data_IF_398035641152
#
_entry.id   IF_398035641152
#
_cell.length_a   1.000
_cell.length_b   1.000
_cell.length_c   1.000
_cell.angle_alpha   90.00
_cell.angle_beta   90.00
_cell.angle_gamma   90.00
#
_symmetry.space_group_name_H-M   'P 1'
#
loop_
_entity.id
_entity.type
_entity.pdbx_description
1 polymer ?
#
# COMPACT_ATOMS: atom_id res chain seq x y z
N UNK A 1 19.26 -7.90 4.51
CA UNK A 1 17.82 -8.58 3.75
C UNK A 1 16.89 -7.68 3.80
N UNK A 2 16.62 -7.35 2.59
CA UNK A 2 15.66 -6.07 1.97
C UNK A 2 16.43 -5.84 0.77
N UNK A 3 15.90 -6.96 -0.44
CA UNK A 3 15.84 -6.65 -1.75
C UNK A 3 14.77 -7.41 -2.23
N UNK A 4 13.80 -6.21 -1.84
CA UNK A 4 12.49 -6.33 -2.50
C UNK A 4 11.86 -5.92 -3.31
N UNK A 5 11.93 -6.59 -4.53
CA UNK A 5 10.88 -6.08 -5.74
C UNK A 5 11.80 -4.83 -6.36
N UNK A 6 12.46 -5.32 -7.72
CA UNK A 6 12.87 -4.90 -9.17
C UNK A 6 12.33 -6.22 -9.99
N UNK A 7 11.20 -5.74 -10.95
CA UNK A 7 10.79 -6.55 -11.25
C UNK A 7 10.79 -5.90 -13.01
N UNK A 8 11.70 -6.76 -14.05
CA UNK A 8 12.01 -6.24 -15.16
C UNK A 8 11.13 -6.88 -16.27
N UNK A 9 10.22 -5.89 -16.57
CA UNK A 9 9.40 -6.26 -18.27
C UNK A 9 10.26 -6.78 -19.16
N UNK A 10 10.49 -7.44 -19.52
CA UNK A 10 10.79 -7.52 -21.40
C UNK A 10 9.77 -7.78 -22.42
N UNK A 11 9.87 -7.12 -23.51
CA UNK A 11 9.13 -7.84 -25.37
C UNK A 11 9.91 -9.26 -25.36
N UNK A 12 8.56 -9.93 -25.32
CA UNK A 12 9.29 -11.21 -26.66
C UNK A 12 9.99 -11.86 -27.03
N UNK A 13 11.49 -11.49 -26.94
CA UNK A 13 12.33 -12.64 -27.35
C UNK A 13 13.77 -13.09 -27.09
N UNK A 14 14.04 -11.89 -25.76
CA UNK A 14 14.76 -12.50 -24.91
C UNK A 14 14.99 -13.00 -23.79
N UNK A 15 13.25 -13.32 -23.60
CA UNK A 15 12.46 -14.32 -22.73
C UNK A 15 12.78 -15.53 -21.45
N UNK A 16 13.25 -15.90 -22.41
CA UNK A 16 13.31 -17.46 -21.66
C UNK A 16 14.62 -17.91 -20.87
N UNK A 17 16.14 -17.17 -21.43
CA UNK A 17 17.28 -17.17 -20.89
C UNK A 17 17.34 -16.61 -19.33
N UNK A 18 16.25 -15.14 -19.29
CA UNK A 18 16.96 -14.32 -18.23
C UNK A 18 15.63 -14.34 -17.39
N UNK A 19 14.66 -15.04 -17.30
CA UNK A 19 13.28 -15.61 -17.17
C UNK A 19 13.91 -16.70 -15.95
N UNK A 20 14.96 -17.52 -16.64
CA UNK A 20 14.80 -18.56 -15.29
C UNK A 20 15.85 -18.30 -13.91
N UNK A 21 17.25 -17.51 -13.94
CA UNK A 21 17.78 -16.64 -13.30
C UNK A 21 16.69 -15.57 -12.31
N UNK A 22 16.15 -14.73 -13.29
CA UNK A 22 15.05 -13.77 -12.23
C UNK A 22 14.24 -14.28 -11.39
N UNK A 23 13.64 -15.49 -12.10
CA UNK A 23 11.97 -16.30 -11.60
C UNK A 23 12.79 -17.04 -10.14
N UNK A 24 14.39 -17.03 -10.06
CA UNK A 24 15.07 -18.01 -9.03
C UNK A 24 15.55 -16.70 -8.02
N UNK A 25 16.16 -15.61 -7.89
CA UNK A 25 16.17 -14.79 -7.43
C UNK A 25 14.99 -14.07 -7.23
N UNK A 26 14.13 -13.70 -7.19
CA UNK A 26 12.72 -12.97 -6.75
C UNK A 26 11.45 -13.42 -6.61
N UNK A 27 11.63 -14.84 -7.00
CA UNK A 27 10.22 -15.70 -6.14
C UNK A 27 10.75 -16.36 -4.92
N UNK A 28 12.03 -16.59 -4.47
CA UNK A 28 12.28 -16.49 -3.02
C UNK A 28 11.67 -15.40 -2.35
N UNK A 29 11.91 -14.26 -1.89
CA UNK A 29 11.87 -13.24 -1.36
C UNK A 29 9.81 -12.87 -1.62
N UNK A 30 9.51 -13.01 -2.43
CA UNK A 30 7.79 -12.64 -2.73
C UNK A 30 7.09 -14.14 -2.17
N UNK A 31 7.75 -15.46 -2.19
CA UNK A 31 7.24 -16.39 -1.53
C UNK A 31 7.39 -16.49 0.05
N UNK A 32 8.55 -15.58 0.64
CA UNK A 32 8.76 -15.15 1.97
C UNK A 32 8.10 -14.45 2.58
N UNK A 33 7.50 -13.06 1.82
CA UNK A 33 6.34 -12.31 1.92
C UNK A 33 5.07 -13.09 2.07
N UNK A 34 4.84 -13.33 1.28
CA UNK A 34 3.27 -14.38 1.28
C UNK A 34 3.29 -15.18 2.61
N UNK A 35 4.13 -15.89 2.97
CA UNK A 35 4.47 -16.60 3.79
C UNK A 35 4.22 -15.74 5.56
N UNK A 36 4.63 -14.92 5.42
CA UNK A 36 5.33 -13.77 6.56
C UNK A 36 3.61 -13.25 6.64
N UNK A 37 3.44 -12.78 5.87
CA UNK A 37 1.72 -11.98 5.64
C UNK A 37 0.75 -12.63 5.92
N UNK A 38 0.87 -14.26 5.45
CA UNK A 38 -0.70 -15.31 5.91
C UNK A 38 0.01 -15.54 7.39
N UNK A 39 1.14 -15.95 7.63
CA UNK A 39 1.17 -15.88 9.00
C UNK A 39 1.23 -14.72 10.26
N UNK A 40 1.20 -13.39 9.56
CA UNK A 40 0.78 -12.36 10.44
C UNK A 40 -0.79 -12.41 10.64
N UNK A 41 -1.37 -12.62 8.96
CA UNK A 41 -2.80 -12.71 9.19
C UNK A 41 -3.57 -13.76 10.19
N UNK A 42 -3.16 -14.94 10.10
CA UNK A 42 -3.30 -15.81 10.61
C UNK A 42 -2.94 -15.65 12.48
N UNK A 43 -2.22 -14.92 12.66
CA UNK A 43 -1.64 -14.85 14.15
C UNK A 43 -2.30 -13.53 14.48
N UNK A 44 -3.16 -12.63 13.89
CA UNK A 44 -3.61 -11.57 13.61
C UNK A 44 -5.06 -11.92 14.59
N UNK A 45 -5.59 -12.92 13.62
CA UNK A 45 -6.76 -13.13 14.09
C UNK A 45 -6.94 -14.00 15.39
N UNK A 46 -6.19 -14.93 15.60
CA UNK A 46 -5.92 -14.78 17.01
C UNK A 46 -5.97 -14.51 17.83
N UNK A 47 -4.36 -13.55 18.16
CA UNK A 47 -4.50 -12.57 18.93
C UNK A 47 -5.55 -11.54 19.12
N UNK A 48 -5.85 -10.87 17.85
CA UNK A 48 -6.84 -9.77 18.56
C UNK A 48 -8.07 -9.43 18.05
N UNK A 49 -8.53 -11.35 17.98
CA UNK A 49 -10.17 -11.51 18.12
C UNK A 49 -10.79 -10.99 18.60
N UNK A 50 -10.25 -10.56 20.15
CA UNK A 50 -11.81 -10.19 21.50
C UNK A 50 -10.67 -8.55 21.47
N UNK A 51 -9.96 -7.78 20.59
CA UNK A 51 -9.78 -6.83 20.46
C UNK A 51 -9.70 -5.23 20.22
N UNK A 52 -10.31 -4.56 20.39
CA UNK A 52 -11.35 -2.84 19.77
C UNK A 52 -10.21 -2.72 18.48
N UNK A 53 -9.38 -3.43 18.30
CA UNK A 53 -8.61 -3.02 16.74
C UNK A 53 -8.63 -4.33 15.45
N UNK A 54 -9.33 -5.35 16.14
CA UNK A 54 -9.56 -6.34 15.45
C UNK A 54 -9.97 -5.66 13.77
N UNK A 55 -10.62 -5.04 13.89
CA UNK A 55 -10.92 -4.24 11.90
C UNK A 55 -9.72 -4.48 11.15
N UNK A 56 -8.97 -3.91 11.86
CA UNK A 56 -7.13 -3.71 11.57
C UNK A 56 -6.94 -5.01 10.20
N UNK A 57 -7.29 -6.24 10.78
CA UNK A 57 -7.11 -7.45 9.92
C UNK A 57 -7.74 -7.65 8.64
N UNK A 58 -9.33 -7.13 8.78
CA UNK A 58 -9.44 -6.72 7.35
C UNK A 58 -8.97 -5.78 6.67
N UNK A 59 -8.54 -4.40 6.80
CA UNK A 59 -7.87 -3.40 6.23
C UNK A 59 -6.26 -3.79 6.00
N UNK A 60 -5.53 -4.83 6.36
CA UNK A 60 -4.51 -5.15 6.31
C UNK A 60 -4.82 -5.84 5.13
N UNK A 61 -5.86 -7.04 4.89
CA UNK A 61 -5.96 -8.05 3.88
C UNK A 61 -6.38 -7.19 2.63
N UNK A 62 -7.57 -6.16 2.76
CA UNK A 62 -7.61 -5.46 1.54
C UNK A 62 -6.29 -4.75 0.88
N UNK A 63 -5.28 -4.32 1.60
CA UNK A 63 -4.14 -3.50 1.44
C UNK A 63 -3.06 -4.28 0.66
N UNK A 64 -3.11 -5.71 1.51
CA UNK A 64 -2.25 -6.72 0.48
C UNK A 64 -2.95 -7.85 -0.74
N UNK A 65 -4.41 -7.49 -0.77
CA UNK A 65 -5.04 -8.12 -1.77
C UNK A 65 -4.85 -6.90 -3.45
N UNK A 66 -4.65 -5.56 -2.36
CA UNK A 66 -4.29 -4.42 -3.54
C UNK A 66 -2.76 -4.83 -4.07
N UNK A 67 -1.68 -5.51 -3.34
CA UNK A 67 -0.45 -5.58 -3.82
C UNK A 67 -0.67 -6.72 -4.60
N UNK A 68 -1.18 -7.70 -4.49
CA UNK A 68 -1.21 -8.87 -5.54
C UNK A 68 -2.02 -8.84 -6.66
N UNK A 69 -2.86 -7.54 -6.58
CA UNK A 69 -3.55 -7.27 -7.70
C UNK A 69 -2.44 -6.68 -8.68
N UNK A 70 -1.71 -6.25 -7.92
CA UNK A 70 -0.50 -5.50 -8.90
C UNK A 70 0.94 -5.68 -9.32
N UNK A 71 0.82 -7.03 -8.31
CA UNK A 71 1.80 -8.08 -9.05
C UNK A 71 1.25 -8.62 -10.06
N UNK A 72 0.39 -9.18 -10.01
CA UNK A 72 -0.84 -10.05 -11.02
C UNK A 72 -0.29 -9.01 -12.54
N UNK A 73 -0.94 -7.44 -11.86
CA UNK A 73 -0.33 -7.01 -13.71
C UNK A 73 1.09 -6.73 -14.06
N UNK A 74 1.80 -6.44 -13.12
CA UNK A 74 3.24 -6.58 -13.52
C UNK A 74 3.76 -8.10 -13.83
N UNK A 75 3.00 -9.12 -14.07
CA UNK A 75 3.28 -10.61 -14.18
C UNK A 75 2.43 -10.42 -15.92
N UNK A 76 1.74 -9.83 -16.07
CA UNK A 76 0.53 -10.48 -17.24
C UNK A 76 0.97 -9.30 -17.98
N UNK A 77 0.69 -8.41 -17.54
CA UNK A 77 0.86 -6.74 -18.25
C UNK A 77 -0.54 -6.84 -19.03
N UNK A 78 -1.71 -7.30 -18.24
CA UNK A 78 -3.00 -6.86 -19.10
C UNK A 78 -3.80 -5.84 -18.43
N UNK A 79 -4.26 -4.86 -18.58
CA UNK A 79 -4.81 -3.63 -18.30
C UNK A 79 -6.34 -3.77 -17.28
N UNK A 80 -6.65 -4.97 -17.50
CA UNK A 80 -7.74 -5.45 -15.99
C UNK A 80 -7.30 -4.96 -15.24
N UNK A 81 -6.15 -5.72 -14.93
CA UNK A 81 -5.77 -5.90 -13.31
C UNK A 81 -4.61 -4.69 -12.99
N UNK A 82 -4.13 -3.67 -13.90
CA UNK A 82 -4.18 -2.50 -13.97
C UNK A 82 -5.05 -1.23 -13.19
N UNK A 83 -5.87 -1.42 -14.04
CA UNK A 83 -7.42 -1.11 -13.41
C UNK A 83 -7.82 -1.32 -12.02
N UNK A 84 -8.04 -2.87 -12.00
CA UNK A 84 -8.13 -3.57 -10.69
C UNK A 84 -7.32 -3.01 -9.57
N UNK A 85 -5.58 -2.57 -9.59
CA UNK A 85 -4.84 -2.23 -9.09
C UNK A 85 -5.07 -0.69 -8.18
N UNK A 86 -5.67 -0.14 -9.49
CA UNK A 86 -5.91 1.32 -9.49
C UNK A 86 -6.85 1.56 -8.32
N UNK A 87 -8.34 0.67 -8.15
CA UNK A 87 -9.32 0.35 -7.47
C UNK A 87 -9.41 0.13 -6.30
N UNK A 88 -8.43 -0.78 -6.25
CA UNK A 88 -8.16 -1.67 -4.88
C UNK A 88 -7.08 -0.88 -4.03
N UNK A 89 -5.60 -0.27 -4.28
CA UNK A 89 -4.99 0.50 -3.89
C UNK A 89 -5.60 1.24 -2.77
N UNK A 90 -6.09 2.36 -3.27
CA UNK A 90 -6.37 2.70 -1.58
C UNK A 90 -6.50 2.13 -0.74
N UNK A 91 -6.94 1.21 -0.29
CA UNK A 91 -7.05 0.23 0.64
C UNK A 91 -5.69 0.33 1.38
N UNK A 92 -4.33 0.23 0.77
CA UNK A 92 -3.31 0.33 1.26
C UNK A 92 -2.83 1.45 1.68
N UNK A 93 -3.58 2.39 1.35
CA UNK A 93 -2.91 4.03 2.08
C UNK A 93 -4.27 4.68 2.66
N UNK A 94 -4.96 3.38 3.27
CA UNK A 94 -5.64 3.58 4.52
C UNK A 94 -4.97 3.53 5.53
N UNK A 95 -4.42 2.08 5.30
CA UNK A 95 -3.34 1.72 6.59
C UNK A 95 -2.34 3.15 7.40
N UNK A 96 -2.17 3.94 6.24
CA UNK A 96 -1.88 5.28 6.70
C UNK A 96 -2.73 6.77 7.86
N UNK A 97 -4.08 6.38 7.80
CA UNK A 97 -4.87 6.65 8.76
C UNK A 97 -5.39 5.29 10.08
N UNK A 98 -4.96 4.04 9.48
CA UNK A 98 -5.56 3.58 10.80
C UNK A 98 -4.63 3.61 12.00
N UNK A 99 -3.65 4.25 11.72
CA UNK A 99 -2.73 4.48 13.23
C UNK A 99 -3.66 5.64 14.04
N UNK A 100 -4.95 6.27 13.41
CA UNK A 100 -5.55 6.69 14.91
C UNK A 100 -5.74 5.71 15.63
N UNK A 101 -6.31 4.56 15.20
CA UNK A 101 -6.73 3.80 16.14
C UNK A 101 -6.22 3.01 17.22
N UNK A 102 -4.13 3.57 17.48
CA UNK A 102 -3.96 3.33 18.34
C UNK A 102 -4.45 4.26 19.70
N UNK A 103 -5.41 5.20 19.17
CA UNK A 103 -5.97 6.11 20.71
C UNK A 103 -7.34 5.27 20.89
N UNK A 104 -7.78 4.39 20.17
CA UNK A 104 -8.42 3.64 21.34
C UNK A 104 -7.83 2.01 22.22
N UNK A 105 -6.24 2.17 22.55
CA UNK A 105 -5.48 1.27 23.79
C UNK A 105 -5.17 2.47 24.54
N UNK A 106 -5.85 1.99 25.47
CA UNK A 106 -5.65 2.66 27.03
C UNK A 106 -4.11 2.52 27.40
N UNK A 107 -3.01 2.97 27.16
CA UNK A 107 -1.94 3.62 27.20
C UNK A 107 -1.88 4.14 28.49
N UNK A 108 -2.88 5.07 29.51
CA UNK A 108 -2.47 5.96 30.00
C UNK A 108 -4.18 5.15 31.07
N UNK A 109 -3.90 4.75 31.84
CA UNK A 109 -4.74 4.86 33.59
C UNK A 109 -5.60 5.91 33.44
N UNK A 110 -7.12 5.92 34.06
CA UNK A 110 -7.27 7.11 34.62
C UNK A 110 -6.47 7.60 35.62
N UNK A 111 -6.65 8.69 35.48
CA UNK A 111 -6.03 10.11 36.16
C UNK A 111 -3.95 9.71 36.10
N UNK A 112 -3.57 8.79 35.58
CA UNK A 112 -2.23 8.67 35.28
C UNK A 112 -1.11 9.13 34.26
N UNK A 113 -0.17 10.04 34.36
CA UNK A 113 0.51 10.21 33.63
C UNK A 113 2.01 9.12 32.96
N UNK A 114 1.28 8.22 34.11
CA UNK A 114 2.51 7.16 33.42
C UNK A 114 1.62 6.10 32.90
N UNK A 115 2.55 5.35 31.86
CA UNK A 115 2.12 4.65 30.89
C UNK A 115 1.89 3.30 31.83
N UNK A 116 0.82 2.72 30.69
CA UNK A 116 0.69 1.17 31.20
C UNK A 116 1.82 -0.02 30.81
N UNK A 117 2.58 -0.76 31.35
CA UNK A 117 2.96 -1.98 31.26
C UNK A 117 1.93 -3.06 30.98
N UNK A 118 0.89 -2.86 30.82
CA UNK A 118 -0.16 -4.28 29.96
C UNK A 118 0.23 -4.68 28.72
N UNK A 119 0.77 -5.52 28.97
CA UNK A 119 1.28 -6.87 27.77
C UNK A 119 0.36 -6.83 26.20
N UNK A 120 -0.70 -6.87 26.87
CA UNK A 120 -1.76 -6.67 25.69
C UNK A 120 -1.74 -5.53 25.15
N UNK A 121 -1.80 -4.35 25.57
CA UNK A 121 -1.78 -3.07 25.35
C UNK A 121 -0.63 -2.91 24.49
N UNK A 122 0.23 -3.42 24.68
CA UNK A 122 2.05 -3.21 23.71
C UNK A 122 1.72 -4.05 22.88
N UNK A 123 1.18 -5.19 22.96
CA UNK A 123 1.51 -6.26 21.88
C UNK A 123 0.66 -5.68 21.13
N UNK A 124 -1.20 -5.11 20.96
CA UNK A 124 -1.63 -4.85 20.02
C UNK A 124 -1.39 -3.62 19.11
N UNK A 125 -0.21 -2.95 19.78
CA UNK A 125 0.28 -1.89 19.35
C UNK A 125 1.18 -1.98 18.42
N UNK A 126 2.50 -2.51 19.06
CA UNK A 126 3.75 -3.02 18.07
C UNK A 126 3.09 -4.54 16.84
N UNK A 127 1.91 -5.15 16.79
CA UNK A 127 1.33 -6.04 15.80
C UNK A 127 0.47 -5.13 14.78
N UNK A 128 0.24 -4.23 15.42
CA UNK A 128 -0.46 -2.85 14.30
C UNK A 128 0.56 -2.30 13.71
N UNK A 129 1.28 -1.71 14.47
CA UNK A 129 2.17 -1.11 13.73
C UNK A 129 3.14 -1.96 12.48
N UNK A 130 3.58 -3.05 13.00
CA UNK A 130 4.22 -4.10 12.08
C UNK A 130 3.45 -4.29 10.54
N UNK A 131 2.43 -4.67 10.67
CA UNK A 131 1.43 -4.91 9.31
C UNK A 131 1.10 -3.17 8.57
N UNK A 132 1.31 -2.10 9.30
CA UNK A 132 0.89 -1.01 8.59
C UNK A 132 2.01 -0.65 7.44
N UNK A 133 3.11 -0.99 8.32
CA UNK A 133 4.66 -0.10 8.41
C UNK A 133 5.18 -1.38 6.99
N UNK A 134 4.99 -2.44 7.26
CA UNK A 134 5.38 -3.96 6.09
C UNK A 134 4.91 -3.49 4.80
N UNK A 135 3.39 -3.09 5.09
CA UNK A 135 2.60 -3.54 3.63
C UNK A 135 2.49 -2.08 2.75
N UNK A 136 2.89 -0.57 3.77
CA UNK A 136 2.79 0.55 3.04
C UNK A 136 4.16 0.27 2.37
N UNK A 137 5.08 -0.75 3.17
CA UNK A 137 6.34 -0.58 2.35
C UNK A 137 6.64 -1.37 1.29
N UNK A 138 6.10 -2.48 1.36
CA UNK A 138 5.83 -3.24 -0.42
C UNK A 138 4.72 -2.46 -1.30
N UNK A 139 3.91 -1.47 -0.60
CA UNK A 139 2.88 -0.70 -1.43
C UNK A 139 3.80 -0.12 -2.28
N UNK A 140 4.68 0.92 -1.77
CA UNK A 140 5.22 1.99 -2.09
C UNK A 140 6.53 1.27 -3.19
N UNK A 141 7.09 0.18 -2.76
CA UNK A 141 7.78 -0.70 -3.74
C UNK A 141 7.03 -0.96 -5.08
N UNK A 142 5.47 -1.60 -5.06
CA UNK A 142 5.22 -1.57 -5.86
C UNK A 142 4.38 -0.39 -6.92
N UNK A 143 4.18 0.53 -6.62
CA UNK A 143 3.82 2.05 -7.06
C UNK A 143 5.46 1.87 -8.13
N UNK A 144 6.40 2.11 -7.51
CA UNK A 144 7.10 2.16 -8.27
C UNK A 144 7.84 1.04 -9.50
N UNK A 145 7.38 -0.02 -9.18
CA UNK A 145 7.95 -0.40 -10.67
C UNK A 145 6.63 -0.98 -11.15
N UNK A 146 5.57 -0.60 -10.95
CA UNK A 146 4.25 -0.15 -11.89
C UNK A 146 4.90 1.32 -12.96
N UNK A 147 5.28 2.05 -12.03
CA UNK A 147 6.06 3.32 -12.76
C UNK A 147 6.87 3.02 -13.94
N UNK A 148 7.91 2.00 -12.82
CA UNK A 148 9.27 1.54 -14.42
C UNK A 148 8.72 0.54 -15.39
N UNK A 149 7.64 -0.09 -15.28
CA UNK A 149 6.94 -0.86 -15.84
C UNK A 149 5.87 0.03 -17.65
N UNK A 150 5.29 1.20 -16.90
CA UNK A 150 4.93 2.19 -17.82
C UNK A 150 5.89 2.92 -18.35
N UNK A 151 6.44 3.47 -17.59
CA UNK A 151 7.84 4.03 -18.30
C UNK A 151 8.71 2.95 -19.37
N UNK A 152 8.55 1.55 -19.38
CA UNK A 152 9.13 0.89 -20.45
C UNK A 152 8.29 0.93 -21.83
N UNK A 153 6.98 1.09 -21.05
CA UNK A 153 6.18 0.27 -22.00
C UNK A 153 5.60 1.66 -23.11
N UNK A 154 5.47 2.96 -22.47
CA UNK A 154 5.22 4.00 -23.04
C UNK A 154 6.47 5.24 -23.22
N UNK A 155 7.78 4.59 -23.23
CA UNK A 155 8.84 5.21 -23.41
C UNK A 155 8.99 7.15 -22.85
N UNK A 156 8.43 6.60 -21.46
CA UNK A 156 8.58 7.72 -20.83
C UNK A 156 9.84 8.46 -19.99
N UNK A 157 9.93 9.99 -20.55
CA UNK A 157 11.30 10.54 -19.68
C UNK A 157 10.81 10.27 -18.37
N UNK A 158 12.08 11.27 -17.50
CA UNK A 158 12.37 10.62 -16.00
C UNK A 158 10.90 12.10 -15.46
N UNK A 159 10.59 13.17 -16.19
CA UNK A 159 9.86 14.00 -15.81
C UNK A 159 8.31 13.48 -15.55
N UNK A 160 7.60 12.97 -16.96
CA UNK A 160 7.09 12.19 -17.03
C UNK A 160 6.49 10.74 -15.74
N UNK A 161 7.25 10.19 -15.86
CA UNK A 161 7.08 9.23 -14.54
C UNK A 161 6.94 9.83 -13.36
N UNK A 162 7.49 10.79 -12.91
CA UNK A 162 7.38 11.69 -11.67
C UNK A 162 6.10 12.46 -11.71
N UNK A 163 5.51 13.13 -12.70
CA UNK A 163 3.96 13.30 -12.76
C UNK A 163 3.38 11.96 -12.52
N UNK A 164 3.61 11.06 -13.51
CA UNK A 164 2.52 9.44 -12.98
C UNK A 164 2.66 9.04 -11.97
N UNK A 165 3.68 9.00 -10.93
CA UNK A 165 3.76 8.85 -9.53
C UNK A 165 2.96 9.88 -8.59
N UNK A 166 3.03 10.49 -9.17
CA UNK A 166 2.15 12.15 -8.52
C UNK A 166 0.64 12.21 -9.05
N UNK A 167 0.71 11.75 -9.59
CA UNK A 167 -0.77 11.48 -10.05
C UNK A 167 -1.46 10.57 -9.33
N UNK A 168 -0.73 9.01 -9.50
CA UNK A 168 -1.24 8.12 -8.67
C UNK A 168 -1.04 8.04 -7.18
N UNK A 169 -0.17 8.78 -6.62
CA UNK A 169 -0.74 9.13 -4.89
C UNK A 169 -1.98 10.25 -4.49
N UNK A 170 -1.99 11.18 -5.61
CA UNK A 170 -3.16 12.13 -5.63
C UNK A 170 -4.30 11.17 -5.73
N UNK A 171 -4.87 10.27 -6.68
CA UNK A 171 -5.42 9.29 -6.54
C UNK A 171 -5.96 8.48 -5.56
N UNK A 172 -4.79 8.11 -5.07
CA UNK A 172 -5.04 7.13 -3.92
C UNK A 172 -5.44 7.98 -2.79
N UNK A 173 -4.50 8.90 -2.32
CA UNK A 173 -5.29 9.86 -1.26
C UNK A 173 -6.87 10.21 -1.56
N UNK A 174 -7.19 10.73 -2.62
CA UNK A 174 -8.60 11.09 -3.24
C UNK A 174 -9.19 9.29 -2.78
N UNK A 175 -9.12 8.25 -3.04
CA UNK A 175 -9.75 7.01 -3.04
C UNK A 175 -9.62 6.71 -1.16
N UNK A 176 -8.62 7.29 -0.12
CA UNK A 176 -8.53 7.64 1.10
C UNK A 176 -10.12 8.70 1.64
N UNK A 177 -10.01 9.19 0.94
CA UNK A 177 -10.88 10.27 1.39
C UNK A 177 -12.37 9.45 0.86
N UNK A 178 -12.62 9.10 0.08
CA UNK A 178 -13.66 8.21 -0.34
C UNK A 178 -14.27 7.21 0.64
N UNK A 179 -13.17 6.53 0.87
CA UNK A 179 -13.40 5.29 1.58
C UNK A 179 -13.25 5.41 3.20
N UNK A 180 -12.96 6.65 3.97
CA UNK A 180 -12.89 6.82 4.95
C UNK A 180 -14.02 7.44 5.64
N UNK A 181 -13.90 8.55 4.49
CA UNK A 181 -15.28 10.01 5.24
C UNK A 181 -16.14 9.60 4.64
N UNK A 182 -16.12 9.41 3.51
CA UNK A 182 -17.95 8.71 2.79
C UNK A 182 -18.31 7.52 2.43
N UNK A 183 -17.61 6.81 2.91
CA UNK A 183 -17.78 5.16 3.40
C UNK A 183 -18.02 4.34 2.31
N UNK A 184 -17.83 4.99 1.18
CA UNK A 184 -18.48 4.14 0.00
C UNK A 184 -17.21 3.17 -0.08
N UNK A 185 -17.74 1.76 -0.75
CA UNK A 185 -16.92 0.77 -0.74
C UNK A 185 -17.34 0.40 -2.38
N UNK A 186 -16.36 -0.43 -2.83
CA UNK A 186 -16.17 -0.73 -4.09
C UNK A 186 -17.18 -1.25 -5.00
N UNK A 187 -18.36 -1.61 -4.01
CA UNK A 187 -19.50 -2.19 -4.92
C UNK A 187 -20.64 -1.03 -4.88
N UNK A 188 -20.38 -0.33 -3.98
CA UNK A 188 -21.39 1.06 -4.23
C UNK A 188 -21.48 1.72 -5.30
N UNK A 189 -19.94 1.69 -5.56
CA UNK A 189 -19.14 2.65 -6.78
C UNK A 189 -19.90 1.78 -8.42
N UNK A 190 -19.93 0.61 -8.30
CA UNK A 190 -20.96 -0.16 -9.09
C UNK A 190 -22.46 -0.21 -9.42
N UNK A 191 -22.31 -0.37 -8.14
CA UNK A 191 -24.26 -0.50 -7.90
C UNK A 191 -24.84 1.06 -8.73
N UNK A 192 -24.32 2.33 -7.88
CA UNK A 192 -25.23 2.89 -7.98
C UNK A 192 -23.93 4.51 -7.88
N UNK A 193 -23.48 4.17 -9.57
CA UNK A 193 -22.61 4.85 -10.18
C UNK A 193 -22.80 5.81 -9.71
N UNK A 194 -24.37 7.44 -10.66
CA UNK A 194 -24.13 8.51 -10.61
C UNK A 194 -24.44 8.92 -9.10
N UNK A 195 -24.69 8.39 -8.32
CA UNK A 195 -25.42 8.64 -6.74
C UNK A 195 -24.46 8.54 -6.08
N UNK A 196 -23.26 7.68 -6.31
CA UNK A 196 -22.37 8.14 -5.87
C UNK A 196 -21.21 9.33 -6.19
N UNK A 197 -21.08 9.18 -7.53
CA UNK A 197 -19.90 10.77 -7.60
C UNK A 197 -21.00 11.87 -7.68
N UNK A 198 -22.07 11.99 -7.40
CA UNK A 198 -23.01 13.12 -6.95
C UNK A 198 -22.39 13.39 -5.65
N UNK A 199 -22.56 12.13 -4.36
CA UNK A 199 -22.00 12.65 -3.55
C UNK A 199 -20.73 13.29 -3.10
N UNK A 200 -19.98 12.36 -4.16
CA UNK A 200 -18.26 12.75 -3.55
C UNK A 200 -18.22 14.21 -4.39
N UNK A 201 -19.10 14.91 -5.45
CA UNK A 201 -19.18 15.97 -5.83
C UNK A 201 -19.51 17.10 -4.47
N UNK A 202 -20.48 16.75 -3.93
CA UNK A 202 -21.22 17.59 -3.03
C UNK A 202 -20.81 17.67 -1.89
N UNK A 203 -19.69 16.58 -1.68
CA UNK A 203 -18.62 16.18 -0.22
C UNK A 203 -17.76 16.99 -0.20
N UNK A 204 -17.22 17.56 -1.56
CA UNK A 204 -15.97 18.13 -1.91
C UNK A 204 -16.23 19.48 -1.26
N UNK A 205 -15.54 19.60 -0.31
CA UNK A 205 -15.40 21.03 0.78
C UNK A 205 -13.93 21.47 0.79
N UNK A 206 -13.59 22.36 1.10
CA UNK A 206 -12.55 23.19 1.62
C UNK A 206 -11.45 21.91 2.31
N UNK A 207 -12.18 21.34 3.29
CA UNK A 207 -11.72 20.33 4.58
C UNK A 207 -11.01 18.85 3.42
N UNK A 208 -11.70 18.30 3.12
CA UNK A 208 -11.82 17.57 1.84
C UNK A 208 -10.29 17.32 1.20
N UNK A 209 -10.55 18.67 0.35
CA UNK A 209 -9.36 19.12 -0.63
C UNK A 209 -8.05 19.72 0.56
N UNK A 210 -8.07 19.61 1.61
CA UNK A 210 -6.91 20.12 2.41
C UNK A 210 -6.58 18.66 2.73
N UNK A 211 -7.62 17.74 3.40
CA UNK A 211 -7.20 16.53 3.57
C UNK A 211 -6.54 15.94 2.25
N UNK A 212 -6.59 15.65 1.21
CA UNK A 212 -6.67 14.98 0.15
C UNK A 212 -5.02 16.01 -0.46
N UNK A 213 -4.62 16.48 -0.02
CA UNK A 213 -3.57 16.96 -0.39
C UNK A 213 -2.60 17.51 0.37
N UNK A 214 -2.75 17.55 1.88
CA UNK A 214 -1.81 16.98 3.07
C UNK A 214 -1.52 15.27 2.89
N UNK A 215 -2.96 14.58 2.82
CA UNK A 215 -2.23 13.50 2.89
C UNK A 215 -1.60 13.02 1.12
N UNK A 216 -1.75 13.47 0.13
CA UNK A 216 -0.65 13.06 -1.14
C UNK A 216 0.82 13.96 -0.98
N UNK A 217 0.74 14.75 -0.11
CA UNK A 217 1.91 15.14 0.20
C UNK A 217 2.85 14.28 1.14
N UNK A 218 2.40 13.92 2.14
CA UNK A 218 2.45 12.72 3.01
C UNK A 218 3.00 11.38 2.25
N UNK A 219 2.63 10.91 1.76
CA UNK A 219 2.88 9.92 0.74
C UNK A 219 4.09 9.85 0.00
N UNK A 220 3.83 11.07 -0.81
CA UNK A 220 4.64 11.97 -1.56
C UNK A 220 6.28 11.93 -1.10
N UNK A 221 6.58 12.35 0.50
CA UNK A 221 7.59 12.41 1.37
C UNK A 221 7.59 10.98 1.28
N UNK A 222 6.81 9.82 2.13
CA UNK A 222 7.56 8.36 1.86
C UNK A 222 8.33 7.97 0.98
N UNK A 223 7.23 8.05 -0.38
CA UNK A 223 7.46 7.54 -1.67
C UNK A 223 9.22 8.08 -2.41
N UNK A 224 9.18 9.23 -2.23
CA UNK A 224 10.80 9.84 -2.50
C UNK A 224 11.99 9.27 -1.40
N UNK A 225 11.57 9.11 -0.28
CA UNK A 225 12.44 8.67 0.73
C UNK A 225 12.93 7.29 0.31
N UNK A 226 11.67 6.08 0.44
CA UNK A 226 11.99 4.94 -0.09
C UNK A 226 12.56 4.57 -1.02
N UNK A 227 12.57 5.37 -2.81
CA UNK A 227 12.98 5.07 -4.25
C UNK A 227 14.16 5.88 -3.77
N UNK A 228 14.88 6.69 -2.91
CA UNK A 228 16.17 7.14 -2.76
C UNK A 228 16.77 6.45 -2.12
N UNK A 229 16.78 5.66 -0.89
CA UNK A 229 17.09 4.45 -0.38
C UNK A 229 18.18 2.98 -1.58
N UNK A 230 17.33 3.21 -2.31
CA UNK A 230 17.37 1.91 -2.79
C UNK A 230 18.26 2.56 -4.15
N UNK A 231 18.24 3.45 -4.11
CA UNK A 231 19.18 4.01 -5.65
C UNK A 231 20.90 3.61 -4.83
N UNK A 232 21.13 4.58 -3.64
CA UNK A 232 22.13 4.82 -3.09
C UNK A 232 22.32 3.31 -2.72
N UNK A 233 22.20 2.21 -2.39
CA UNK A 233 22.33 0.98 -2.07
C UNK A 233 22.85 0.12 -3.33
N UNK A 234 21.81 0.32 -4.26
CA UNK A 234 22.47 -0.38 -5.58
C UNK A 234 23.61 -0.03 -6.35
N UNK A 235 24.36 0.90 -6.42
CA UNK A 235 25.28 1.94 -6.65
C UNK A 235 26.60 1.10 -6.00
N UNK A 236 26.44 0.70 -4.57
CA UNK A 236 27.39 0.33 -3.52
C UNK A 236 27.69 -1.28 -3.83
N UNK A 237 26.37 -2.04 -3.96
CA UNK A 237 26.63 -3.53 -4.27
C UNK A 237 27.10 -3.54 -5.90
N UNK A 238 27.35 -2.90 -6.42
CA UNK A 238 27.94 -3.05 -7.79
C UNK A 238 29.71 -2.46 -8.08
N UNK A 239 29.93 -1.99 -7.32
CA UNK A 239 31.25 -2.11 -6.46
C UNK A 239 32.32 -3.03 -5.84
#
# INVERSE_FOLDING_TARGET
>A
MVYLIHIPYSKEKAVETLNKAFLKKYVTPLKLFRLSYWGYGGLSYYLLRNSVIQFIVIDSFLAYLAIEIGLFYLKTNKKLFFLLWLLFFPNNTYLYTDIIHVSRLSFYPTNSLIMTLNPTTWLCFFWMLLGIFLLIYVGNLLIRQISDCLKRNYELNHQKCFLVNGLFLLLFSFGTYIGRFLRFNTIDLFSKPLTVLSKIFYSLNIDACLFIASMTIFQLIIFFFLTHEHKSFMHRSNQ
#
